data_IF_408141814900
#
_entry.id   IF_408141814900
#
_cell.length_a   1.000
_cell.length_b   1.000
_cell.length_c   1.000
_cell.angle_alpha   90.00
_cell.angle_beta   90.00
_cell.angle_gamma   90.00
#
_symmetry.space_group_name_H-M   'P 1'
#
loop_
_entity.id
_entity.type
_entity.pdbx_description
1 polymer ?
#
# COMPACT_ATOMS: atom_id res chain seq x y z
N UNK A 1 -46.95 3.97 56.66
CA UNK A 1 -46.87 3.79 58.30
C UNK A 1 -45.45 3.83 58.38
N UNK A 2 -45.54 5.03 59.20
CA UNK A 2 -44.43 5.38 60.00
C UNK A 2 -43.02 5.19 59.83
N UNK A 3 -42.46 6.28 59.39
CA UNK A 3 -41.41 7.11 60.38
C UNK A 3 -40.36 6.41 61.16
N UNK A 4 -38.88 6.73 61.43
CA UNK A 4 -38.78 7.88 61.93
C UNK A 4 -36.97 7.76 62.16
N UNK A 5 -36.90 9.35 61.69
CA UNK A 5 -35.28 9.90 62.31
C UNK A 5 -34.42 9.23 63.21
N UNK A 6 -33.86 9.32 63.42
CA UNK A 6 -32.83 10.08 64.59
C UNK A 6 -31.23 10.82 64.03
N UNK A 7 -31.25 11.90 64.78
CA UNK A 7 -30.39 13.15 64.37
C UNK A 7 -29.36 12.57 66.36
N UNK A 8 -27.96 13.15 66.33
CA UNK A 8 -27.43 13.54 67.21
C UNK A 8 -25.77 13.61 67.24
N UNK A 9 -24.94 14.68 67.23
CA UNK A 9 -24.71 15.82 67.43
C UNK A 9 -23.44 15.04 68.92
N UNK A 10 -22.32 15.96 68.71
CA UNK A 10 -21.52 16.37 69.72
C UNK A 10 -20.00 15.88 70.44
N UNK A 11 -19.25 16.55 69.83
CA UNK A 11 -17.87 17.16 70.92
C UNK A 11 -17.38 16.51 71.86
N UNK A 12 -16.24 16.19 71.82
CA UNK A 12 -15.79 16.54 73.18
C UNK A 12 -13.76 16.94 72.70
N UNK A 13 -13.57 18.13 72.90
CA UNK A 13 -11.64 17.99 73.54
C UNK A 13 -11.38 17.81 74.51
N UNK A 14 -10.51 16.82 74.52
CA UNK A 14 -9.15 17.38 75.25
C UNK A 14 -7.65 17.60 74.81
N UNK A 15 -7.10 18.53 75.32
CA UNK A 15 -5.67 18.73 75.47
C UNK A 15 -4.59 17.69 76.30
N UNK A 16 -3.78 17.17 75.67
CA UNK A 16 -2.49 17.21 76.54
C UNK A 16 -1.35 17.25 75.58
N UNK A 17 -0.16 17.85 76.65
CA UNK A 17 1.24 18.57 76.14
C UNK A 17 2.10 17.56 76.17
N UNK A 18 2.95 17.83 75.38
CA UNK A 18 4.88 17.89 75.43
C UNK A 18 5.39 16.41 75.14
N UNK A 19 6.14 16.54 74.61
CA UNK A 19 7.44 15.36 74.33
C UNK A 19 8.43 15.93 72.86
N UNK A 20 9.42 16.47 72.73
CA UNK A 20 10.46 16.36 71.76
C UNK A 20 11.57 15.14 71.45
N UNK A 21 11.35 14.92 70.43
CA UNK A 21 12.79 14.53 69.87
C UNK A 21 12.54 14.52 68.10
N UNK A 22 13.77 15.24 67.92
CA UNK A 22 13.74 15.51 66.55
C UNK A 22 14.80 14.43 65.71
N UNK A 23 14.51 13.50 65.20
CA UNK A 23 15.18 12.59 64.39
C UNK A 23 15.06 13.05 62.81
N UNK A 24 16.03 13.72 62.65
CA UNK A 24 16.27 13.84 61.08
C UNK A 24 16.54 12.49 60.66
N UNK A 25 15.65 12.35 59.42
CA UNK A 25 15.93 11.04 58.26
C UNK A 25 16.29 11.77 57.55
N UNK A 26 17.34 11.76 57.13
CA UNK A 26 17.47 12.89 55.99
C UNK A 26 17.26 11.42 54.84
N UNK A 27 15.66 11.31 54.34
CA UNK A 27 15.24 10.99 53.06
C UNK A 27 15.97 10.90 51.77
N UNK A 28 16.81 10.29 51.35
CA UNK A 28 17.70 10.40 49.54
C UNK A 28 16.24 9.97 49.12
N UNK A 29 15.23 11.33 48.81
CA UNK A 29 14.52 11.20 47.39
C UNK A 29 15.12 10.68 46.38
N UNK A 30 15.18 9.96 45.93
CA UNK A 30 15.30 9.65 44.27
C UNK A 30 14.16 10.25 43.53
N UNK A 31 14.94 11.03 42.57
CA UNK A 31 13.87 11.55 41.55
C UNK A 31 12.93 10.71 41.19
N UNK A 32 11.68 10.83 41.32
CA UNK A 32 10.61 10.21 41.07
C UNK A 32 10.43 10.29 39.25
N UNK A 33 11.33 9.83 38.51
CA UNK A 33 11.20 10.10 36.98
C UNK A 33 10.10 9.99 36.64
N UNK A 34 9.06 10.82 36.86
CA UNK A 34 7.76 11.29 35.96
C UNK A 34 8.21 10.83 34.86
N UNK A 35 7.95 9.65 34.17
CA UNK A 35 7.95 9.43 32.79
C UNK A 35 6.78 10.32 32.57
N UNK A 36 6.81 11.52 31.66
CA UNK A 36 5.65 11.75 31.18
C UNK A 36 4.86 11.21 30.14
N UNK A 37 3.81 10.25 30.34
CA UNK A 37 3.07 9.31 29.30
C UNK A 37 3.52 9.92 28.44
N UNK A 38 4.34 9.71 27.42
CA UNK A 38 4.71 10.35 26.00
C UNK A 38 3.56 10.49 25.56
N UNK A 39 3.01 11.83 24.85
CA UNK A 39 2.13 11.75 23.81
C UNK A 39 2.03 10.50 22.82
N UNK A 40 0.87 10.13 22.45
CA UNK A 40 1.11 8.69 21.58
C UNK A 40 0.93 9.27 20.09
N UNK A 41 1.71 9.22 19.21
CA UNK A 41 1.39 9.17 17.57
C UNK A 41 0.78 8.08 17.15
N UNK A 42 -0.64 9.08 17.10
CA UNK A 42 -2.12 8.55 16.27
C UNK A 42 -1.31 8.52 14.45
N UNK A 43 -1.55 7.37 13.84
CA UNK A 43 -0.98 7.37 12.49
C UNK A 43 -2.59 6.74 11.76
N UNK A 44 -3.44 7.28 10.88
CA UNK A 44 -4.34 7.45 10.35
C UNK A 44 -4.24 5.80 9.17
N UNK A 45 -5.31 4.79 8.93
CA UNK A 45 -4.95 4.11 8.36
C UNK A 45 -6.31 3.46 7.49
N UNK A 46 -6.21 3.88 5.92
CA UNK A 46 -7.39 3.80 5.08
C UNK A 46 -7.21 2.52 4.29
N UNK A 47 -7.82 1.29 4.14
CA UNK A 47 -7.66 0.47 3.00
C UNK A 47 -9.49 -0.28 2.90
N UNK A 48 -9.72 -0.68 1.59
CA UNK A 48 -11.35 -1.41 1.33
C UNK A 48 -10.63 -2.50 2.14
N UNK A 49 -11.85 -2.96 3.07
CA UNK A 49 -12.04 -3.67 3.85
C UNK A 49 -12.98 -5.20 2.80
N UNK A 50 -13.51 -4.59 2.19
CA UNK A 50 -14.52 -4.54 1.42
C UNK A 50 -15.24 -4.58 -0.18
N UNK A 51 -15.92 -5.55 -0.69
CA UNK A 51 -15.61 -5.28 -2.23
C UNK A 51 -14.72 -6.14 -2.99
N UNK A 52 -14.23 -6.08 -4.03
CA UNK A 52 -13.72 -6.72 -4.92
C UNK A 52 -12.13 -6.39 -4.60
N UNK A 53 -11.63 -5.42 -3.96
CA UNK A 53 -10.32 -4.87 -3.66
C UNK A 53 -9.96 -5.86 -1.74
N UNK A 54 -11.03 -5.82 -1.47
CA UNK A 54 -11.34 -6.21 -0.08
C UNK A 54 -10.36 -7.44 0.87
N UNK A 55 -9.90 -8.24 0.03
CA UNK A 55 -8.59 -9.56 0.05
C UNK A 55 -7.34 -8.68 0.20
N UNK A 56 -7.21 -8.00 -0.49
CA UNK A 56 -5.89 -7.32 -0.39
C UNK A 56 -5.85 -5.65 0.45
N UNK A 57 -6.81 -5.21 1.54
CA UNK A 57 -7.05 -4.59 2.09
C UNK A 57 -6.78 -5.14 3.56
N UNK A 58 -7.11 -6.31 3.26
CA UNK A 58 -6.68 -7.51 5.12
C UNK A 58 -4.71 -7.69 4.68
N UNK A 59 -4.30 -7.75 3.92
CA UNK A 59 -3.01 -7.64 3.65
C UNK A 59 -2.38 -6.48 3.77
N UNK A 60 -3.48 -5.62 3.53
CA UNK A 60 -2.78 -3.67 3.98
C UNK A 60 -2.43 -3.42 5.70
N UNK A 61 -3.52 -3.99 6.10
CA UNK A 61 -3.69 -4.17 7.34
C UNK A 61 -3.01 -4.99 8.16
N UNK A 62 -2.34 -6.08 7.78
CA UNK A 62 -1.42 -6.86 8.27
C UNK A 62 0.00 -6.37 8.37
N UNK A 63 -0.25 -5.62 7.36
CA UNK A 63 1.57 -5.39 7.23
C UNK A 63 1.87 -3.53 8.18
N UNK A 64 0.84 -3.36 8.39
CA UNK A 64 1.14 -1.98 8.79
C UNK A 64 0.79 -2.19 10.50
N UNK A 65 0.07 -3.37 10.68
CA UNK A 65 0.31 -3.99 12.52
C UNK A 65 1.55 -4.72 12.76
N UNK A 66 1.97 -4.97 11.91
CA UNK A 66 3.30 -5.48 11.66
C UNK A 66 4.34 -4.84 12.52
N UNK A 67 4.39 -3.41 11.26
CA UNK A 67 4.94 -2.47 11.21
C UNK A 67 5.36 -1.79 12.62
N UNK A 68 3.87 -1.63 13.05
CA UNK A 68 4.01 -0.86 14.59
C UNK A 68 3.76 -1.50 15.47
N UNK A 69 3.51 -3.21 15.59
CA UNK A 69 3.87 -3.80 16.87
C UNK A 69 5.42 -4.08 16.85
N UNK A 70 6.31 -3.98 15.91
CA UNK A 70 7.65 -3.93 15.96
C UNK A 70 8.06 -2.82 16.59
N UNK A 71 7.86 -1.55 15.92
CA UNK A 71 8.52 -0.12 16.10
C UNK A 71 7.88 0.10 17.49
N UNK A 72 6.96 0.03 18.20
CA UNK A 72 6.84 -0.34 19.70
C UNK A 72 7.36 -1.22 20.32
N UNK A 73 7.42 -2.20 20.22
CA UNK A 73 8.14 -3.28 20.95
C UNK A 73 10.12 -2.90 20.92
N UNK A 74 10.38 -1.89 19.83
CA UNK A 74 11.53 -1.35 19.77
C UNK A 74 11.89 -0.01 20.47
N UNK A 75 10.51 0.40 21.29
CA UNK A 75 10.24 1.79 22.24
C UNK A 75 9.88 2.51 21.80
N UNK A 76 9.20 2.46 20.57
CA UNK A 76 8.78 3.42 19.62
C UNK A 76 9.31 4.57 18.76
N UNK A 77 8.37 5.62 18.50
CA UNK A 77 9.37 6.59 17.21
C UNK A 77 9.45 7.92 18.65
N UNK A 78 10.32 8.15 18.24
CA UNK A 78 10.95 9.19 19.32
C UNK A 78 10.74 9.39 20.68
N UNK A 79 10.54 7.79 21.13
CA UNK A 79 10.23 6.98 22.41
C UNK A 79 8.82 7.45 22.75
N UNK A 80 7.97 8.18 21.93
CA UNK A 80 6.58 7.65 22.45
C UNK A 80 5.50 6.49 21.18
N UNK A 81 4.80 6.05 21.77
CA UNK A 81 4.07 4.69 21.29
C UNK A 81 3.66 5.28 19.48
N UNK A 82 3.56 4.42 19.21
CA UNK A 82 2.63 4.44 18.06
C UNK A 82 1.26 3.84 18.20
N UNK A 83 -0.18 4.18 17.99
CA UNK A 83 -1.64 4.14 17.60
C UNK A 83 -2.04 4.16 16.31
N UNK A 84 -2.36 3.33 15.68
CA UNK A 84 -2.88 2.46 14.32
C UNK A 84 -4.38 2.79 14.53
N UNK A 85 -5.14 3.68 13.91
CA UNK A 85 -6.22 4.07 13.46
C UNK A 85 -6.67 3.16 12.28
N UNK A 86 -7.32 2.35 12.20
CA UNK A 86 -7.09 1.76 11.18
C UNK A 86 -8.91 1.45 10.76
N UNK A 87 -9.21 1.66 9.72
CA UNK A 87 -10.89 1.94 8.97
C UNK A 87 -10.80 1.55 7.77
N UNK A 88 -12.16 0.73 7.07
CA UNK A 88 -12.71 0.18 5.71
C UNK A 88 -12.88 1.72 4.93
N UNK A 89 -12.25 2.08 3.86
CA UNK A 89 -12.36 3.06 3.22
C UNK A 89 -13.83 3.06 2.36
N UNK A 90 -14.15 1.86 1.95
CA UNK A 90 -15.71 1.15 1.46
C UNK A 90 -15.46 2.35 -0.26
N UNK A 91 -15.89 3.68 -0.01
CA UNK A 91 -15.83 4.52 -1.33
C UNK A 91 -15.03 5.69 -1.17
N UNK A 92 -15.05 6.46 -2.52
CA UNK A 92 -13.96 7.65 -2.51
C UNK A 92 -15.27 8.57 -1.46
N UNK A 93 -16.43 8.96 -1.48
CA UNK A 93 -17.14 9.38 -0.20
C UNK A 93 -16.92 9.22 1.29
N UNK A 94 -17.07 7.90 1.35
CA UNK A 94 -16.47 7.45 2.74
C UNK A 94 -14.83 7.41 2.92
N UNK A 95 -13.97 7.54 2.29
CA UNK A 95 -12.68 7.56 2.27
C UNK A 95 -12.37 8.86 2.74
N UNK A 96 -13.12 9.59 2.10
CA UNK A 96 -12.88 10.98 2.60
C UNK A 96 -13.19 11.88 3.80
N UNK A 97 -14.91 11.38 4.21
CA UNK A 97 -15.38 12.01 5.56
C UNK A 97 -14.64 11.25 6.52
N UNK A 98 -13.68 10.04 6.35
CA UNK A 98 -13.12 9.09 7.61
C UNK A 98 -11.47 9.67 7.33
N UNK A 99 -11.20 10.14 6.20
CA UNK A 99 -9.43 10.68 6.12
C UNK A 99 -9.93 11.75 7.31
N UNK A 100 -10.50 13.02 6.65
CA UNK A 100 -11.03 14.02 7.75
C UNK A 100 -10.92 13.88 9.12
N UNK A 101 -11.82 12.86 9.28
CA UNK A 101 -12.23 12.81 10.69
C UNK A 101 -10.95 11.93 11.56
N UNK A 102 -10.12 11.81 11.42
CA UNK A 102 -8.90 11.18 11.20
C UNK A 102 -7.64 11.89 11.65
N UNK A 103 -7.93 12.47 10.86
CA UNK A 103 -7.43 13.93 11.19
C UNK A 103 -7.39 14.95 11.59
N UNK A 104 -8.96 15.48 11.64
CA UNK A 104 -9.35 16.77 12.11
C UNK A 104 -9.98 16.11 13.85
N UNK A 105 -10.46 15.01 13.87
CA UNK A 105 -10.72 14.87 15.35
C UNK A 105 -9.75 13.87 16.00
N UNK A 106 -9.52 12.98 15.27
CA UNK A 106 -8.78 11.53 16.10
C UNK A 106 -7.35 12.46 16.32
N UNK A 107 -6.83 12.92 15.59
CA UNK A 107 -5.24 13.88 15.92
C UNK A 107 -4.35 13.17 14.81
N UNK A 108 -4.52 11.93 14.29
CA UNK A 108 -3.59 11.61 12.85
C UNK A 108 -2.61 12.61 12.56
N UNK A 109 -1.37 11.65 12.64
CA UNK A 109 -0.02 12.59 12.09
C UNK A 109 -0.21 12.90 10.77
N UNK A 110 -0.41 11.68 10.13
CA UNK A 110 -0.17 11.24 8.54
C UNK A 110 -1.53 10.38 8.37
N UNK A 111 -1.86 10.02 7.20
CA UNK A 111 -2.63 8.39 6.53
C UNK A 111 -1.28 8.08 5.89
N UNK A 112 -1.43 6.54 6.11
CA UNK A 112 -1.21 5.51 5.23
C UNK A 112 -2.47 4.83 4.39
N UNK A 113 -1.89 4.49 3.38
CA UNK A 113 -2.90 3.18 2.32
C UNK A 113 -3.43 3.42 1.42
N UNK A 114 -4.38 3.13 1.11
CA UNK A 114 -5.77 3.45 0.16
C UNK A 114 -5.02 1.99 -0.95
N UNK A 115 -6.34 1.63 -1.63
CA UNK A 115 -5.70 0.62 -2.71
C UNK A 115 -6.57 1.55 -3.75
N UNK A 116 -7.91 1.81 -3.75
CA UNK A 116 -8.62 2.62 -4.89
C UNK A 116 -7.84 3.51 -5.24
N UNK A 117 -7.57 4.07 -6.74
CA UNK A 117 -7.30 5.13 -7.21
C UNK A 117 -8.14 6.09 -6.94
N UNK A 118 -9.41 6.00 -6.78
CA UNK A 118 -10.65 6.60 -6.53
C UNK A 118 -10.81 7.71 -5.56
N UNK A 119 -10.49 6.16 -4.50
CA UNK A 119 -10.83 6.75 -3.14
C UNK A 119 -9.53 7.82 -2.88
N UNK A 120 -8.03 7.34 -3.11
CA UNK A 120 -6.28 7.80 -3.36
C UNK A 120 -6.74 9.30 -3.48
N UNK A 121 -7.48 9.67 -4.83
CA UNK A 121 -7.82 10.99 -5.21
C UNK A 121 -8.37 11.84 -4.08
N UNK A 122 -9.16 11.22 -3.23
CA UNK A 122 -10.67 11.83 -2.31
C UNK A 122 -9.77 12.10 -1.03
N UNK A 123 -8.55 11.07 -0.50
CA UNK A 123 -7.86 11.50 0.74
C UNK A 123 -6.79 12.47 0.09
N UNK A 124 -6.41 12.45 -0.66
CA UNK A 124 -5.01 13.03 -1.14
C UNK A 124 -5.87 14.45 -0.89
N UNK A 125 -6.68 15.23 -1.67
CA UNK A 125 -7.67 16.40 -1.41
C UNK A 125 -7.67 16.42 0.16
N UNK A 126 -8.49 16.02 1.08
CA UNK A 126 -8.20 15.99 2.47
C UNK A 126 -7.26 16.32 2.90
N UNK A 127 -5.96 15.29 2.88
CA UNK A 127 -5.06 15.17 3.38
C UNK A 127 -4.17 16.71 3.05
N UNK A 128 -3.92 17.26 1.94
CA UNK A 128 -3.48 18.24 0.80
C UNK A 128 -3.90 19.80 2.06
N UNK A 129 -5.28 19.63 2.49
CA UNK A 129 -6.12 20.84 2.46
C UNK A 129 -5.84 21.38 4.37
N UNK A 130 -5.48 19.72 4.43
CA UNK A 130 -4.83 19.84 6.02
C UNK A 130 -3.88 20.01 6.58
N UNK A 131 -2.99 19.90 5.76
CA UNK A 131 -1.33 19.79 5.81
C UNK A 131 -0.73 18.64 6.40
N UNK A 132 -1.76 17.42 6.13
CA UNK A 132 -1.15 16.13 6.46
C UNK A 132 -0.20 15.21 5.19
N UNK A 133 0.50 14.35 6.09
CA UNK A 133 0.91 13.60 4.97
C UNK A 133 -0.10 12.07 4.52
N UNK A 134 0.27 11.41 3.63
CA UNK A 134 -0.88 10.51 3.14
C UNK A 134 0.44 9.87 2.21
N UNK A 135 0.58 8.74 3.06
CA UNK A 135 1.56 7.53 2.39
C UNK A 135 0.39 6.95 1.18
N UNK A 136 0.41 6.77 0.16
CA UNK A 136 -0.45 6.06 -0.96
C UNK A 136 0.64 4.89 -1.02
N UNK A 137 -0.12 3.97 -0.81
CA UNK A 137 0.99 1.83 -0.57
C UNK A 137 -0.10 0.99 -1.87
N UNK A 138 -0.98 1.37 -2.68
CA UNK A 138 -1.47 1.03 -3.59
C UNK A 138 -2.76 1.18 -4.37
N UNK A 139 -2.57 2.70 -4.69
CA UNK A 139 -3.37 3.45 -5.78
C UNK A 139 -2.07 3.65 -7.24
N UNK A 140 -2.40 3.16 -8.10
CA UNK A 140 -1.17 3.06 -9.52
C UNK A 140 -1.36 4.45 -10.39
N UNK A 141 -2.85 5.13 -10.29
CA UNK A 141 -3.31 5.48 -11.52
C UNK A 141 -1.95 6.62 -11.34
N UNK A 142 -1.54 6.99 -12.73
CA UNK A 142 -0.85 8.31 -13.41
C UNK A 142 -0.99 9.62 -12.46
N UNK A 143 -2.60 9.72 -12.64
CA UNK A 143 -3.23 10.98 -12.94
C UNK A 143 -2.94 11.44 -10.98
N UNK A 144 -2.55 10.91 -10.14
CA UNK A 144 -2.10 11.27 -9.04
C UNK A 144 -0.51 11.51 -8.40
N UNK A 145 0.38 11.32 -9.48
CA UNK A 145 1.64 11.79 -9.42
C UNK A 145 1.33 12.61 -11.02
N UNK A 146 0.37 13.12 -11.52
CA UNK A 146 0.50 14.16 -12.52
C UNK A 146 -0.56 15.41 -12.38
N UNK A 147 -1.27 15.24 -13.07
CA UNK A 147 -2.69 16.41 -13.13
C UNK A 147 -3.32 16.24 -11.39
N UNK A 148 -3.43 15.61 -10.84
CA UNK A 148 -3.84 15.60 -9.10
C UNK A 148 -2.84 15.50 -8.20
N UNK A 149 -1.59 15.78 -8.42
CA UNK A 149 -0.23 15.62 -7.37
C UNK A 149 -0.88 16.22 -6.40
N UNK A 150 0.13 15.77 -4.78
CA UNK A 150 0.01 16.90 -4.20
C UNK A 150 1.10 17.18 -3.11
N UNK A 151 1.74 17.96 -2.85
CA UNK A 151 2.69 18.00 -2.33
C UNK A 151 2.52 17.14 -0.82
N UNK A 152 1.65 16.89 -0.18
CA UNK A 152 1.40 16.17 0.65
C UNK A 152 1.44 14.65 0.69
N UNK A 153 1.62 14.23 -0.79
CA UNK A 153 1.19 12.82 -0.66
C UNK A 153 2.61 12.31 -1.20
N UNK A 154 2.99 11.19 -0.90
CA UNK A 154 4.11 9.80 -0.96
C UNK A 154 3.61 9.12 -1.92
N UNK A 155 4.42 8.23 -2.84
CA UNK A 155 3.47 6.78 -3.63
C UNK A 155 4.49 6.13 -2.69
N UNK A 156 4.67 4.91 -2.48
CA UNK A 156 5.60 4.11 -2.51
C UNK A 156 5.07 2.98 -3.32
N UNK A 157 3.25 2.87 -3.62
CA UNK A 157 3.01 2.38 -4.76
C UNK A 157 3.61 2.47 -5.87
N UNK A 158 3.69 1.84 -6.78
CA UNK A 158 4.41 1.94 -8.62
C UNK A 158 2.91 3.03 -9.21
N UNK A 159 3.04 3.92 -9.81
CA UNK A 159 2.17 4.39 -11.41
C UNK A 159 2.17 3.57 -12.40
N UNK A 160 1.20 3.37 -13.10
CA UNK A 160 0.58 2.62 -14.19
C UNK A 160 1.42 2.57 -15.32
N UNK A 161 2.51 3.41 -15.51
CA UNK A 161 2.74 3.81 -16.50
C UNK A 161 4.52 2.94 -15.94
N UNK A 162 4.94 2.62 -14.72
CA UNK A 162 5.58 1.86 -14.04
C UNK A 162 5.52 0.06 -14.29
N UNK A 163 4.31 -0.23 -14.10
CA UNK A 163 3.66 -1.37 -14.41
C UNK A 163 3.87 -1.78 -15.90
N UNK A 164 3.18 -1.03 -16.66
CA UNK A 164 3.39 -1.25 -18.42
C UNK A 164 4.90 -0.72 -18.61
N UNK A 165 5.81 -0.70 -18.48
CA UNK A 165 7.06 -0.54 -18.68
C UNK A 165 7.88 -1.66 -18.25
N UNK A 166 7.78 -2.31 -16.60
CA UNK A 166 8.04 -3.33 -16.50
C UNK A 166 7.79 -4.61 -17.48
N UNK A 167 6.62 -4.99 -17.15
CA UNK A 167 5.67 -5.89 -18.55
C UNK A 167 5.87 -5.16 -19.74
N UNK A 168 5.56 -4.45 -20.44
CA UNK A 168 5.92 -4.54 -21.85
C UNK A 168 7.29 -4.81 -21.89
N UNK A 169 8.26 -4.09 -21.49
CA UNK A 169 9.38 -4.96 -21.76
C UNK A 169 9.79 -6.41 -21.82
N UNK A 170 9.40 -7.25 -21.10
CA UNK A 170 9.07 -8.56 -21.25
C UNK A 170 8.64 -9.06 -22.32
N UNK A 171 7.03 -8.79 -22.68
CA UNK A 171 6.30 -8.80 -23.96
C UNK A 171 7.23 -7.76 -25.28
N UNK A 172 7.53 -6.92 -25.13
CA UNK A 172 8.58 -6.77 -26.56
C UNK A 172 9.36 -8.02 -26.91
N UNK A 173 10.50 -7.96 -25.97
CA UNK A 173 11.45 -9.38 -26.16
C UNK A 173 10.45 -10.22 -26.45
N UNK A 174 9.72 -10.91 -26.04
CA UNK A 174 8.49 -11.74 -26.61
C UNK A 174 7.99 -11.61 -27.72
N UNK A 175 7.96 -10.91 -28.70
CA UNK A 175 7.92 -10.62 -30.00
C UNK A 175 5.92 -10.14 -29.40
N UNK A 176 5.81 -9.84 -28.57
CA UNK A 176 4.27 -10.20 -28.22
C UNK A 176 3.57 -8.48 -28.69
N UNK A 177 3.90 -7.27 -29.06
CA UNK A 177 4.11 -6.16 -29.77
C UNK A 177 3.71 -5.69 -31.17
N UNK A 178 4.84 -5.60 -31.37
CA UNK A 178 5.26 -5.02 -33.11
C UNK A 178 4.32 -6.24 -33.84
N UNK A 179 3.09 -5.14 -34.48
CA UNK A 179 2.48 -5.66 -35.34
C UNK A 179 1.00 -6.52 -34.91
N UNK A 180 1.47 -6.69 -33.00
CA UNK A 180 0.17 -7.60 -32.89
C UNK A 180 -1.25 -6.77 -32.30
N UNK A 181 -2.17 -7.36 -32.41
CA UNK A 181 -3.67 -7.52 -32.27
C UNK A 181 -4.43 -7.55 -30.81
N UNK A 182 -3.95 -6.47 -29.83
CA UNK A 182 -4.48 -6.66 -28.23
C UNK A 182 -5.73 -6.34 -28.00
N UNK A 183 -5.93 -7.39 -27.01
CA UNK A 183 -7.80 -7.10 -26.61
C UNK A 183 -7.63 -6.88 -25.37
N UNK A 184 -8.27 -5.90 -24.69
CA UNK A 184 -8.13 -5.38 -23.69
C UNK A 184 -9.47 -5.52 -22.47
N UNK A 185 -9.45 -6.35 -21.50
CA UNK A 185 -10.35 -6.28 -20.46
C UNK A 185 -10.33 -4.78 -18.63
N UNK A 186 -10.85 -3.74 -19.11
CA UNK A 186 -10.27 -3.17 -18.00
C UNK A 186 -11.43 -2.68 -17.15
N UNK A 187 -10.79 -2.47 -15.95
CA UNK A 187 -12.02 -2.17 -14.69
C UNK A 187 -12.73 -0.76 -15.10
N UNK A 188 -13.66 -0.61 -14.89
CA UNK A 188 -14.40 0.25 -15.02
C UNK A 188 -14.75 1.23 -13.64
N UNK A 189 -13.46 1.63 -13.12
CA UNK A 189 -13.34 2.99 -12.39
C UNK A 189 -11.73 3.40 -12.86
N UNK A 190 -11.14 4.65 -11.58
CA UNK A 190 -9.93 5.42 -12.33
C UNK A 190 -8.79 4.77 -12.14
N UNK A 191 -8.50 3.79 -11.72
CA UNK A 191 -7.18 2.75 -12.25
C UNK A 191 -7.26 2.32 -13.61
N UNK A 192 -8.41 1.65 -13.66
CA UNK A 192 -8.53 0.90 -14.89
C UNK A 192 -8.26 1.65 -16.06
N UNK A 193 -9.29 3.21 -15.97
CA UNK A 193 -9.63 3.89 -17.59
C UNK A 193 -7.83 4.41 -17.75
N UNK A 194 -6.97 5.04 -16.39
CA UNK A 194 -5.74 4.96 -16.50
C UNK A 194 -4.64 4.44 -16.74
N UNK A 195 -4.83 2.85 -16.43
CA UNK A 195 -3.99 2.06 -16.74
C UNK A 195 -4.40 1.71 -18.16
N UNK A 196 -5.46 1.22 -18.77
CA UNK A 196 -5.65 1.10 -20.07
C UNK A 196 -5.24 2.30 -21.24
N UNK A 197 -4.95 3.56 -20.86
CA UNK A 197 -4.76 5.07 -21.25
C UNK A 197 -3.24 4.75 -21.15
N UNK A 198 -1.84 4.21 -20.64
CA UNK A 198 -1.01 4.09 -20.52
C UNK A 198 -0.47 3.05 -21.49
N UNK A 199 -1.17 1.70 -20.93
CA UNK A 199 -1.28 0.75 -22.23
C UNK A 199 -1.04 1.11 -23.61
N UNK A 200 -2.31 1.22 -24.14
CA UNK A 200 -2.78 1.85 -25.61
C UNK A 200 -1.28 2.89 -25.75
N UNK A 201 -1.03 4.17 -25.14
CA UNK A 201 0.20 5.08 -25.66
C UNK A 201 1.38 3.38 -25.66
N UNK A 202 1.95 2.71 -24.70
CA UNK A 202 3.00 1.86 -24.97
C UNK A 202 3.13 1.18 -26.27
N UNK A 203 1.61 0.44 -26.25
CA UNK A 203 1.61 -0.25 -27.72
C UNK A 203 1.36 0.33 -28.51
N UNK A 204 1.11 1.64 -28.99
CA UNK A 204 1.05 2.37 -30.43
C UNK A 204 2.47 2.90 -30.52
N UNK A 205 3.24 3.10 -29.39
CA UNK A 205 4.44 3.44 -29.67
C UNK A 205 5.96 2.64 -30.04
N UNK A 206 5.27 1.53 -29.65
CA UNK A 206 5.69 0.04 -30.32
C UNK A 206 5.17 -0.63 -31.40
N UNK A 207 4.35 -0.28 -31.83
CA UNK A 207 4.14 -0.91 -33.53
C UNK A 207 2.63 -1.52 -33.85
N UNK A 208 2.13 -2.01 -32.28
CA UNK A 208 1.01 -2.80 -32.09
C UNK A 208 0.11 -2.05 -32.10
N UNK A 209 -1.44 -2.74 -31.38
CA UNK A 209 -2.97 -2.12 -31.43
C UNK A 209 -3.49 -2.99 -30.48
N UNK A 210 -4.62 -1.93 -29.70
CA UNK A 210 -5.73 -2.78 -29.31
C UNK A 210 -6.50 -2.72 -30.19
N UNK A 211 -7.61 -3.85 -30.41
CA UNK A 211 -8.62 -3.72 -31.07
C UNK A 211 -9.62 -4.03 -30.85
N UNK A 212 -9.99 -3.85 -29.40
CA UNK A 212 -11.07 -3.93 -28.31
C UNK A 212 -10.72 -3.34 -27.04
N UNK A 213 -11.35 -2.41 -26.29
CA UNK A 213 -11.63 -2.01 -24.57
C UNK A 213 -12.63 -2.80 -24.05
N UNK A 214 -12.88 -3.37 -23.39
CA UNK A 214 -13.93 -4.01 -22.74
C UNK A 214 -14.20 -3.36 -21.18
N UNK A 215 -15.09 -2.50 -21.18
CA UNK A 215 -15.05 -1.95 -19.02
C UNK A 215 -15.86 -3.01 -19.12
N UNK A 216 -15.26 -3.32 -17.90
CA UNK A 216 -15.70 -4.53 -16.50
C UNK A 216 -16.47 -3.60 -15.26
N UNK A 217 -17.45 -3.78 -15.06
CA UNK A 217 -18.05 -3.17 -13.13
C UNK A 217 -17.40 -3.74 -12.49
N UNK A 218 -17.06 -2.77 -11.32
CA UNK A 218 -16.09 -3.29 -10.15
C UNK A 218 -16.66 -5.00 -9.86
N UNK A 219 -18.20 -5.08 -9.58
CA UNK A 219 -19.06 -5.90 -8.67
C UNK A 219 -18.90 -7.25 -9.68
N UNK A 220 -18.59 -7.08 -11.05
CA UNK A 220 -18.85 -8.29 -11.96
C UNK A 220 -17.69 -9.50 -11.41
N UNK A 221 -18.25 -10.70 -12.06
CA UNK A 221 -18.01 -12.00 -11.23
C UNK A 221 -18.29 -13.19 -12.02
N UNK A 222 -19.07 -12.50 -13.44
CA UNK A 222 -19.25 -13.39 -14.42
C UNK A 222 -18.06 -13.05 -15.63
N UNK A 223 -17.34 -13.53 -16.49
CA UNK A 223 -16.83 -13.36 -17.32
C UNK A 223 -16.90 -13.95 -18.62
N UNK A 224 -17.68 -14.65 -19.00
CA UNK A 224 -18.12 -15.51 -19.90
C UNK A 224 -18.87 -14.64 -20.70
N UNK A 225 -19.21 -13.43 -20.81
CA UNK A 225 -19.88 -12.93 -21.84
C UNK A 225 -18.51 -11.91 -22.48
N UNK A 226 -17.82 -11.65 -21.87
CA UNK A 226 -16.68 -10.56 -22.42
C UNK A 226 -15.48 -12.19 -22.94
N UNK A 227 -15.19 -13.13 -22.20
CA UNK A 227 -14.86 -14.40 -23.37
C UNK A 227 -15.25 -14.57 -24.33
N UNK A 228 -16.59 -14.81 -24.53
CA UNK A 228 -17.07 -14.83 -25.50
C UNK A 228 -16.70 -13.69 -26.95
N UNK A 229 -16.82 -12.69 -26.40
CA UNK A 229 -15.82 -11.40 -27.54
C UNK A 229 -14.70 -11.08 -27.66
N UNK A 230 -13.74 -12.05 -26.57
CA UNK A 230 -12.08 -12.41 -26.99
C UNK A 230 -12.65 -13.06 -28.02
N UNK A 231 -12.95 -14.42 -27.62
CA UNK A 231 -12.92 -15.56 -29.17
C UNK A 231 -13.83 -14.96 -30.47
N UNK A 232 -15.16 -14.11 -30.19
CA UNK A 232 -14.99 -13.55 -31.77
C UNK A 232 -14.10 -12.61 -32.55
N UNK A 233 -13.58 -11.76 -31.60
CA UNK A 233 -11.95 -11.10 -31.63
C UNK A 233 -10.60 -11.22 -32.46
N UNK A 234 -10.19 -12.54 -32.01
CA UNK A 234 -9.55 -13.37 -32.05
C UNK A 234 -8.15 -12.40 -31.65
N UNK A 235 -7.76 -11.86 -30.79
CA UNK A 235 -6.22 -11.61 -30.73
C UNK A 235 -5.43 -12.30 -30.73
N UNK A 236 -4.24 -11.34 -30.96
CA UNK A 236 -3.29 -12.41 -30.46
C UNK A 236 -2.59 -12.26 -29.25
N UNK A 237 -3.10 -11.18 -28.35
CA UNK A 237 -3.24 -11.13 -26.53
C UNK A 237 -4.08 -10.30 -26.14
N UNK A 238 -4.23 -10.96 -24.90
CA UNK A 238 -5.53 -10.50 -24.40
C UNK A 238 -4.62 -10.08 -23.01
N UNK A 239 -5.12 -8.71 -22.81
CA UNK A 239 -4.38 -7.91 -21.54
C UNK A 239 -5.74 -7.75 -20.51
N UNK A 240 -5.35 -8.10 -19.38
CA UNK A 240 -6.01 -8.01 -17.93
C UNK A 240 -5.57 -6.39 -17.45
N UNK A 241 -6.48 -5.36 -17.63
CA UNK A 241 -6.21 -4.34 -17.18
C UNK A 241 -7.40 -4.25 -16.12
N UNK A 242 -7.92 -5.29 -15.07
CA UNK A 242 -8.59 -6.05 -14.11
C UNK A 242 -7.77 -5.42 -12.92
N UNK A 243 -8.75 -5.59 -11.53
CA UNK A 243 -8.18 -5.25 -10.25
C UNK A 243 -8.53 -6.49 -8.91
N UNK A 244 -7.99 -6.91 -8.17
CA UNK A 244 -8.51 -7.41 -7.34
C UNK A 244 -9.20 -8.89 -7.62
N UNK A 245 -10.60 -8.99 -7.20
CA UNK A 245 -10.96 -10.52 -7.61
C UNK A 245 -11.38 -10.55 -9.04
N UNK A 246 -11.67 -9.38 -9.39
CA UNK A 246 -11.81 -9.37 -11.51
C UNK A 246 -10.67 -10.38 -11.80
N UNK A 247 -9.31 -10.12 -11.18
CA UNK A 247 -8.80 -10.70 -12.27
C UNK A 247 -8.65 -12.16 -11.54
N UNK A 248 -8.91 -13.08 -10.55
CA UNK A 248 -9.15 -14.07 -10.02
C UNK A 248 -10.20 -14.77 -10.82
N UNK A 249 -11.45 -14.24 -10.84
CA UNK A 249 -12.82 -14.35 -11.73
C UNK A 249 -12.18 -15.08 -13.05
N UNK A 250 -11.63 -13.92 -13.61
CA UNK A 250 -11.33 -13.76 -15.03
C UNK A 250 -10.37 -15.03 -15.75
N UNK A 251 -9.69 -15.30 -14.60
CA UNK A 251 -8.17 -16.25 -15.07
C UNK A 251 -9.08 -17.67 -14.75
N UNK A 252 -9.83 -17.77 -13.83
CA UNK A 252 -10.02 -19.09 -13.41
C UNK A 252 -11.39 -19.62 -14.86
N UNK A 253 -12.28 -18.57 -15.19
CA UNK A 253 -13.18 -18.78 -16.34
C UNK A 253 -12.29 -18.63 -17.67
N UNK A 254 -11.61 -18.15 -17.96
CA UNK A 254 -10.98 -17.56 -19.14
C UNK A 254 -9.88 -19.05 -19.43
N UNK A 255 -9.64 -20.21 -18.63
CA UNK A 255 -9.21 -21.45 -18.12
C UNK A 255 -9.95 -22.45 -18.69
N UNK A 256 -11.48 -22.20 -17.78
CA UNK A 256 -12.69 -23.36 -18.06
C UNK A 256 -12.93 -22.97 -19.74
N UNK A 257 -13.04 -21.84 -20.41
CA UNK A 257 -13.27 -21.73 -21.80
C UNK A 257 -12.54 -21.91 -22.55
N UNK A 258 -11.32 -22.54 -22.32
CA UNK A 258 -10.35 -23.50 -22.77
C UNK A 258 -9.43 -22.30 -23.94
N UNK A 259 -9.78 -21.32 -23.72
CA UNK A 259 -9.32 -19.75 -25.14
C UNK A 259 -7.85 -20.35 -25.40
N UNK A 260 -7.46 -20.36 -26.49
CA UNK A 260 -6.13 -20.51 -27.22
C UNK A 260 -5.47 -19.33 -27.19
N UNK A 261 -5.88 -18.21 -26.94
CA UNK A 261 -5.19 -16.83 -26.76
C UNK A 261 -4.22 -16.62 -25.69
N UNK A 262 -3.04 -16.38 -25.80
CA UNK A 262 -2.24 -15.31 -24.90
C UNK A 262 -2.92 -14.72 -23.68
N UNK A 263 -2.44 -14.53 -22.62
CA UNK A 263 -2.86 -13.38 -21.65
C UNK A 263 -1.74 -12.46 -21.29
N UNK A 264 -1.84 -11.44 -20.60
CA UNK A 264 -0.72 -11.05 -19.89
C UNK A 264 -1.55 -9.53 -19.03
N UNK A 265 -1.28 -9.10 -17.92
CA UNK A 265 -1.76 -7.92 -17.40
C UNK A 265 -0.59 -7.04 -17.51
N UNK A 266 -1.40 -5.61 -16.76
CA UNK A 266 -0.26 -5.12 -16.28
C UNK A 266 -0.92 -4.31 -15.11
N UNK A 267 -2.09 -4.54 -14.26
CA UNK A 267 -2.31 -4.94 -12.68
C UNK A 267 -2.50 -6.13 -12.40
N UNK A 268 -1.74 -6.08 -11.10
CA UNK A 268 -1.56 -7.73 -10.29
C UNK A 268 -0.89 -7.43 -8.86
N UNK A 269 -1.35 -8.35 -8.10
CA UNK A 269 -1.26 -8.28 -6.73
C UNK A 269 -1.01 -10.22 -6.49
N UNK A 270 -0.43 -10.63 -5.67
CA UNK A 270 0.43 -11.92 -5.34
C UNK A 270 -1.36 -12.25 -4.62
N UNK A 271 -2.30 -11.60 -4.34
CA UNK A 271 -2.78 -12.48 -3.77
C UNK A 271 -4.30 -12.72 -4.37
N UNK A 272 -4.14 -12.48 -5.81
CA UNK A 272 -5.07 -13.09 -7.21
C UNK A 272 -4.36 -14.40 -7.16
N UNK A 273 -2.89 -14.12 -7.52
CA UNK A 273 -2.74 -15.42 -8.13
C UNK A 273 -2.64 -16.89 -7.17
N UNK A 274 -2.97 -16.68 -5.82
CA UNK A 274 -3.07 -17.50 -4.73
C UNK A 274 -4.93 -18.05 -4.84
N UNK A 275 -5.19 -16.75 -5.12
CA UNK A 275 -6.84 -17.00 -4.95
C UNK A 275 -7.21 -17.82 -6.72
N UNK A 276 -6.71 -17.73 -7.97
CA UNK A 276 -6.57 -18.00 -9.11
C UNK A 276 -6.24 -19.60 -8.61
N UNK A 277 -5.10 -19.77 -8.00
CA UNK A 277 -4.77 -21.37 -7.98
C UNK A 277 -3.42 -21.57 -8.67
N UNK A 278 -2.82 -22.22 -8.84
CA UNK A 278 -2.18 -22.61 -9.60
C UNK A 278 -2.43 -23.60 -11.66
N UNK A 279 -3.81 -24.42 -11.43
CA UNK A 279 -4.46 -24.93 -12.43
C UNK A 279 -4.73 -23.79 -13.36
N UNK A 280 -5.04 -22.59 -13.01
CA UNK A 280 -6.06 -21.66 -13.41
C UNK A 280 -5.10 -20.26 -14.15
N UNK A 281 -4.02 -19.85 -13.21
CA UNK A 281 -2.62 -19.18 -13.46
C UNK A 281 -1.86 -19.28 -14.69
N UNK A 282 -1.99 -18.40 -15.68
CA UNK A 282 -1.17 -17.85 -16.94
C UNK A 282 -0.80 -16.64 -17.26
N UNK A 283 0.25 -16.70 -17.97
CA UNK A 283 0.44 -15.25 -18.61
C UNK A 283 1.50 -14.57 -17.79
N UNK A 284 2.04 -13.44 -18.39
CA UNK A 284 3.21 -12.36 -17.90
C UNK A 284 2.74 -11.49 -17.05
N UNK A 285 2.91 -11.22 -15.86
CA UNK A 285 2.32 -10.09 -14.89
C UNK A 285 3.34 -9.51 -14.08
N UNK A 286 2.91 -7.71 -14.19
CA UNK A 286 4.38 -7.03 -13.57
C UNK A 286 3.99 -7.64 -11.87
N UNK A 287 4.99 -7.29 -11.39
CA UNK A 287 5.20 -7.56 -9.76
C UNK A 287 6.16 -6.04 -9.39
N UNK A 288 5.93 -5.53 -8.00
CA UNK A 288 6.38 -4.69 -7.18
C UNK A 288 7.03 -4.93 -6.66
N UNK A 289 6.27 -6.26 -5.61
CA UNK A 289 6.95 -6.83 -4.22
C UNK A 289 6.71 -8.47 -4.28
N UNK A 290 7.58 -9.20 -3.72
CA UNK A 290 7.26 -10.74 -4.21
C UNK A 290 7.87 -11.27 -2.98
N UNK A 291 7.39 -12.08 -1.97
CA UNK A 291 8.21 -12.64 -0.90
C UNK A 291 8.98 -13.43 -1.19
N UNK A 292 9.54 -13.50 -2.08
CA UNK A 292 10.79 -15.08 -2.38
C UNK A 292 11.92 -13.89 -2.82
N UNK A 293 11.60 -12.19 -2.84
CA UNK A 293 12.98 -11.98 -3.48
C UNK A 293 14.51 -11.73 -2.45
N UNK A 294 15.34 -12.22 -2.78
CA UNK A 294 16.71 -12.40 -2.18
C UNK A 294 17.06 -11.15 -1.90
N UNK A 295 16.55 -10.38 -0.79
CA UNK A 295 17.49 -9.29 0.18
C UNK A 295 17.03 -9.42 1.79
N UNK A 296 18.03 -9.31 2.54
CA UNK A 296 18.09 -10.09 3.79
C UNK A 296 16.76 -8.84 4.68
N UNK A 297 16.54 -8.06 4.47
CA UNK A 297 15.32 -7.09 4.95
C UNK A 297 13.92 -8.26 4.53
N UNK A 298 13.98 -8.12 3.02
CA UNK A 298 12.87 -9.09 2.56
C UNK A 298 12.61 -10.41 3.36
N UNK A 299 13.63 -11.15 3.38
CA UNK A 299 13.72 -12.67 3.90
C UNK A 299 13.20 -11.86 5.84
N UNK A 300 13.53 -10.95 6.11
CA UNK A 300 13.20 -10.95 7.58
C UNK A 300 11.95 -10.23 7.68
N UNK A 301 11.09 -9.52 7.26
CA UNK A 301 10.12 -9.80 7.15
C UNK A 301 8.87 -10.49 6.29
N UNK A 302 9.59 -11.10 5.39
CA UNK A 302 8.70 -12.42 5.19
C UNK A 302 8.54 -13.71 5.98
N UNK A 303 9.75 -13.97 6.71
CA UNK A 303 9.74 -14.79 8.14
C UNK A 303 8.55 -14.13 9.60
N UNK A 304 8.69 -12.85 9.61
CA UNK A 304 8.04 -12.29 10.80
C UNK A 304 6.50 -12.22 10.52
N UNK A 305 5.92 -11.58 9.00
CA UNK A 305 5.02 -11.59 8.38
C UNK A 305 4.37 -13.51 8.77
N UNK A 306 5.02 -14.28 7.94
CA UNK A 306 4.49 -15.62 8.21
C UNK A 306 4.79 -16.13 9.45
N UNK A 307 5.80 -15.63 10.12
CA UNK A 307 5.20 -16.40 11.79
C UNK A 307 4.43 -15.87 12.42
N UNK A 308 3.87 -14.96 12.45
CA UNK A 308 2.54 -14.09 12.87
C UNK A 308 1.28 -14.04 12.89
N UNK A 309 0.95 -14.46 10.84
CA UNK A 309 0.04 -14.53 10.20
C UNK A 309 -0.66 -16.04 9.51
N UNK A 310 0.63 -16.91 9.78
CA UNK A 310 0.42 -18.13 8.76
C UNK A 310 0.76 -18.30 7.78
N UNK A 311 0.79 -17.36 7.17
CA UNK A 311 0.70 -17.00 5.16
C UNK A 311 1.62 -15.98 5.08
N UNK A 312 2.46 -16.14 3.59
CA UNK A 312 3.54 -15.03 3.61
C UNK A 312 3.16 -13.94 3.07
N UNK A 313 3.85 -12.63 3.32
CA UNK A 313 3.33 -11.90 2.95
C UNK A 313 2.72 -10.99 1.16
N UNK A 314 1.94 -10.29 0.61
CA UNK A 314 1.70 -10.01 -0.35
C UNK A 314 2.52 -8.49 -0.72
N UNK A 315 1.94 -7.51 -1.78
CA UNK A 315 2.52 -6.63 -1.95
C UNK A 315 2.12 -5.78 -1.38
N UNK A 316 0.87 -5.56 -1.15
CA UNK A 316 -0.12 -4.98 -0.50
C UNK A 316 0.41 -4.64 1.15
N UNK A 317 0.73 -5.66 2.03
CA UNK A 317 1.32 -6.17 3.44
C UNK A 317 2.90 -5.18 3.26
N UNK A 318 3.31 -5.53 2.27
CA UNK A 318 4.83 -4.91 1.92
C UNK A 318 4.60 -3.41 1.82
N UNK A 319 3.44 -3.04 0.39
CA UNK A 319 3.36 -1.18 0.74
C UNK A 319 2.92 -0.77 2.18
N UNK A 320 2.03 -1.31 2.75
CA UNK A 320 1.63 -0.35 4.12
C UNK A 320 2.68 -0.72 5.40
N UNK A 321 3.14 -1.60 5.78
CA UNK A 321 4.56 -2.00 6.22
C UNK A 321 5.69 -1.39 5.47
N UNK A 322 6.05 -0.94 4.67
CA UNK A 322 7.37 -0.07 4.01
C UNK A 322 6.93 1.44 4.50
N UNK A 323 5.64 1.63 4.73
CA UNK A 323 4.83 3.13 4.04
C UNK A 323 5.39 3.78 6.15
N UNK A 324 5.14 2.74 6.85
CA UNK A 324 5.39 2.89 7.95
C UNK A 324 7.20 3.05 8.90
N UNK A 325 7.49 1.95 8.03
CA UNK A 325 8.92 2.03 8.47
C UNK A 325 9.72 3.23 8.01
N UNK A 326 9.24 3.96 6.54
CA UNK A 326 9.85 4.68 6.34
C UNK A 326 9.35 6.54 6.92
N UNK A 327 8.21 6.36 7.28
CA UNK A 327 7.56 7.27 8.26
C UNK A 327 8.71 7.49 9.23
N UNK A 328 8.49 5.73 9.98
CA UNK A 328 9.28 6.11 11.49
C UNK A 328 10.58 6.44 11.33
N UNK A 329 11.33 6.13 10.59
CA UNK A 329 12.63 6.67 9.53
C UNK A 329 12.94 7.93 9.75
N UNK A 330 12.02 8.76 8.95
CA UNK A 330 11.91 9.88 8.90
C UNK A 330 11.70 10.55 9.51
N UNK A 331 11.23 10.61 10.59
CA UNK A 331 10.44 10.94 11.84
C UNK A 331 11.93 10.98 13.01
N UNK A 332 12.19 9.94 13.52
CA UNK A 332 13.91 9.96 13.75
C UNK A 332 15.16 10.51 13.45
N UNK A 333 14.68 10.55 12.33
CA UNK A 333 16.14 10.94 11.89
C UNK A 333 15.57 12.82 11.90
N UNK A 334 14.63 13.35 11.84
CA UNK A 334 14.49 15.01 11.72
C UNK A 334 14.67 15.26 13.17
N UNK A 335 13.43 13.99 14.12
CA UNK A 335 13.19 14.39 15.47
C UNK A 335 11.92 14.99 16.02
N UNK A 336 11.51 15.18 14.37
CA UNK A 336 10.33 15.58 14.44
C UNK A 336 8.73 14.82 14.01
N UNK A 337 7.33 15.43 13.60
CA UNK A 337 6.38 14.89 13.30
C UNK A 337 5.53 15.65 12.28
N UNK A 338 6.23 17.00 12.33
CA UNK A 338 5.41 17.49 11.63
C UNK A 338 5.79 17.44 9.79
N UNK A 339 4.41 17.42 9.37
CA UNK A 339 4.44 16.95 7.71
C UNK A 339 5.61 17.84 6.56
N UNK A 340 5.47 19.17 6.99
CA UNK A 340 6.36 20.35 6.53
C UNK A 340 7.85 19.68 7.06
N UNK A 341 8.51 19.48 8.13
CA UNK A 341 9.96 18.85 8.61
C UNK A 341 10.03 17.79 7.57
N UNK A 342 9.21 16.67 7.58
CA UNK A 342 9.09 15.57 6.92
C UNK A 342 9.09 15.70 5.31
N UNK A 343 8.52 16.36 4.79
CA UNK A 343 8.69 16.21 3.42
C UNK A 343 9.73 17.10 2.77
N UNK A 344 10.18 18.14 3.53
CA UNK A 344 11.44 18.59 3.43
C UNK A 344 12.91 17.75 3.93
N UNK A 345 12.79 16.97 4.27
CA UNK A 345 13.96 15.72 4.63
C UNK A 345 13.66 14.63 3.46
N UNK A 346 12.65 14.04 3.32
CA UNK A 346 12.34 13.49 2.08
C UNK A 346 12.80 13.95 0.49
N UNK A 347 12.34 15.15 0.69
CA UNK A 347 12.74 15.64 -0.82
C UNK A 347 13.84 16.03 -1.06
N UNK A 348 14.75 16.26 -0.25
CA UNK A 348 16.44 16.72 -0.08
C UNK A 348 17.20 14.88 -0.63
N UNK A 349 16.46 14.16 -0.71
CA UNK A 349 16.85 12.90 -1.27
C UNK A 349 17.47 11.45 0.26
N UNK A 350 16.47 11.86 0.91
CA UNK A 350 16.58 10.39 2.15
C UNK A 350 16.17 9.28 1.35
N UNK A 351 17.45 8.15 1.95
CA UNK A 351 17.07 6.78 1.01
C UNK A 351 16.01 5.71 1.91
N UNK A 352 15.48 4.85 1.79
CA UNK A 352 15.34 3.98 2.96
C UNK A 352 14.99 2.38 1.94
N UNK A 353 15.39 1.48 2.84
CA UNK A 353 15.29 0.50 2.70
C UNK A 353 14.14 -0.36 2.33
N UNK A 354 13.91 -0.24 0.92
CA UNK A 354 12.66 -0.97 0.42
C UNK A 354 12.11 -2.57 0.27
N UNK A 355 12.96 -3.08 0.84
CA UNK A 355 13.05 -4.60 1.00
C UNK A 355 13.43 -5.42 -0.55
N UNK A 356 14.31 -4.64 -1.47
CA UNK A 356 14.37 -5.29 -2.48
C UNK A 356 16.52 -4.99 -3.06
N UNK A 357 16.69 -5.18 -3.93
CA UNK A 357 18.08 -5.39 -4.70
C UNK A 357 18.53 -4.23 -3.46
N UNK A 358 18.20 -2.68 -4.04
CA UNK A 358 18.59 -1.67 -3.74
C UNK A 358 17.69 -0.91 -3.07
N UNK A 359 18.28 0.34 -2.18
CA UNK A 359 17.63 1.27 -1.50
C UNK A 359 16.63 2.41 -2.67
N UNK A 360 15.97 2.49 -2.17
CA UNK A 360 14.32 3.78 -2.70
C UNK A 360 14.71 4.91 -2.27
N UNK A 361 14.18 5.83 -3.00
CA UNK A 361 14.34 7.41 -2.86
C UNK A 361 12.58 8.06 -3.47
N UNK A 362 12.37 8.71 -2.94
CA UNK A 362 11.80 9.73 -3.63
C UNK A 362 11.27 10.85 -4.58
N UNK A 363 11.69 10.54 -5.34
CA UNK A 363 11.48 11.97 -6.11
C UNK A 363 11.05 13.41 -6.00
N UNK A 364 11.75 14.27 -5.45
CA UNK A 364 11.03 15.56 -4.97
C UNK A 364 9.95 16.60 -6.10
N UNK A 365 9.90 16.12 -7.32
CA UNK A 365 8.99 16.98 -8.11
C UNK A 365 7.54 15.87 -8.16
N UNK A 366 7.12 14.37 -7.85
CA UNK A 366 6.24 14.12 -7.88
C UNK A 366 5.94 13.01 -6.81
N UNK A 367 6.79 12.97 -6.28
CA UNK A 367 7.19 11.59 -4.97
C UNK A 367 6.82 10.31 -5.13
N UNK A 368 7.00 10.31 -6.12
CA UNK A 368 6.88 8.56 -6.66
C UNK A 368 8.35 7.82 -5.78
N UNK A 369 8.19 6.74 -5.04
CA UNK A 369 9.65 6.27 -4.74
C UNK A 369 10.08 5.01 -5.77
N UNK A 370 11.36 5.77 -5.99
CA UNK A 370 11.81 5.12 -6.60
C UNK A 370 12.69 3.62 -6.56
N UNK A 371 12.42 3.12 -7.01
CA UNK A 371 12.54 1.47 -7.05
C UNK A 371 12.63 0.70 -8.27
N UNK A 372 13.33 -0.63 -8.19
CA UNK A 372 13.26 -1.94 -9.55
C UNK A 372 11.63 -2.36 -9.07
N UNK A 373 11.21 -2.93 -10.28
CA UNK A 373 10.51 -3.29 -10.39
C UNK A 373 10.54 -5.24 -11.18
N UNK A 374 9.53 -5.73 -11.51
CA UNK A 374 10.02 -6.95 -11.47
C UNK A 374 8.55 -7.57 -12.66
N UNK A 375 8.74 -8.77 -13.28
CA UNK A 375 8.04 -9.55 -13.81
C UNK A 375 7.88 -11.17 -13.24
N UNK A 376 6.24 -11.58 -13.08
CA UNK A 376 6.33 -12.63 -13.20
C UNK A 376 5.58 -13.78 -14.00
N UNK A 377 6.06 -14.71 -14.03
CA UNK A 377 5.52 -15.84 -14.40
C UNK A 377 4.45 -17.16 -13.56
N UNK A 378 3.76 -18.05 -13.99
CA UNK A 378 3.38 -18.85 -12.85
C UNK A 378 4.39 -19.79 -13.33
N UNK A 379 4.70 -20.71 -12.20
CA UNK A 379 5.56 -21.99 -12.04
C UNK A 379 4.56 -23.52 -12.52
N UNK A 380 4.92 -24.18 -13.08
CA UNK A 380 4.32 -25.28 -13.01
C UNK A 380 3.88 -25.85 -11.70
N UNK A 381 3.36 -27.04 -11.53
CA UNK A 381 3.05 -27.17 -10.40
C UNK A 381 3.85 -28.05 -9.64
N UNK A 382 4.60 -28.84 -9.75
CA UNK A 382 5.27 -29.58 -9.99
C UNK A 382 6.92 -29.10 -9.33
N UNK A 383 6.95 -27.74 -9.54
CA UNK A 383 8.01 -26.79 -9.29
C UNK A 383 7.95 -26.12 -7.72
N UNK A 384 6.49 -26.50 -7.48
CA UNK A 384 6.11 -25.14 -6.29
C UNK A 384 6.38 -26.06 -4.78
N UNK A 385 7.42 -25.18 -4.27
CA UNK A 385 7.92 -25.55 -2.69
C UNK A 385 6.62 -25.62 -1.79
N UNK A 386 5.59 -24.88 -2.50
CA UNK A 386 4.33 -24.85 -1.15
C UNK A 386 3.33 -24.30 -2.02
N UNK A 387 2.34 -24.00 -1.51
CA UNK A 387 1.06 -23.58 -2.10
C UNK A 387 1.00 -22.27 -2.19
N UNK A 388 1.98 -21.25 -1.30
CA UNK A 388 2.33 -19.83 -2.05
C UNK A 388 3.19 -19.63 -2.84
N UNK A 389 3.84 -20.24 -3.84
CA UNK A 389 5.49 -20.38 -4.03
C UNK A 389 4.61 -20.82 -5.66
N UNK A 390 3.60 -19.56 -6.07
CA UNK A 390 3.26 -19.91 -7.36
C UNK A 390 3.80 -19.06 -8.69
N UNK A 391 4.62 -18.61 -8.35
CA UNK A 391 5.34 -17.23 -9.10
C UNK A 391 6.88 -17.71 -9.55
N UNK A 392 7.44 -17.22 -10.47
CA UNK A 392 8.20 -17.07 -10.36
C UNK A 392 8.72 -15.76 -10.93
N UNK A 393 9.73 -14.97 -10.11
CA UNK A 393 10.07 -13.34 -10.19
C UNK A 393 11.07 -13.49 -11.00
N UNK A 394 10.98 -12.56 -12.27
CA UNK A 394 11.65 -12.30 -13.36
C UNK A 394 12.84 -11.18 -12.90
N UNK A 395 13.42 -10.85 -13.48
CA UNK A 395 14.72 -9.50 -13.59
C UNK A 395 14.11 -8.61 -12.46
N UNK A 396 14.81 -7.78 -12.43
CA UNK A 396 14.89 -6.14 -11.69
C UNK A 396 14.67 -5.19 -13.11
N UNK A 397 14.07 -4.63 -13.14
CA UNK A 397 13.58 -3.65 -14.30
C UNK A 397 13.55 -2.37 -13.52
N UNK A 398 14.19 -1.26 -13.66
CA UNK A 398 15.34 -1.20 -14.59
C UNK A 398 16.52 -2.36 -13.48
N UNK A 399 17.83 -2.62 -14.89
CA UNK A 399 18.08 -3.66 -14.53
C UNK A 399 19.35 -2.80 -13.14
N UNK A 400 20.17 -3.69 -12.11
CA UNK A 400 21.03 -3.44 -11.52
C UNK A 400 21.61 -2.02 -11.67
N UNK A 401 22.15 -1.91 -12.86
CA UNK A 401 23.28 -1.13 -13.46
C UNK A 401 22.47 0.34 -14.11
N UNK A 402 21.41 0.13 -14.35
CA UNK A 402 20.30 1.11 -14.94
C UNK A 402 20.23 2.03 -13.95
N UNK A 403 19.60 3.64 -14.25
CA UNK A 403 19.42 4.40 -13.47
C UNK A 403 17.99 4.06 -13.39
N UNK A 404 17.52 4.39 -11.69
CA UNK A 404 16.09 4.05 -11.33
C UNK A 404 14.85 5.11 -12.23
N UNK A 405 15.51 6.26 -12.51
CA UNK A 405 14.49 7.15 -13.00
C UNK A 405 13.79 6.35 -14.62
N UNK A 406 14.47 5.11 -15.25
CA UNK A 406 14.18 4.84 -16.44
C UNK A 406 12.84 4.23 -16.48
N UNK A 407 11.98 3.35 -14.86
CA UNK A 407 10.99 2.81 -15.52
C UNK A 407 9.79 3.75 -15.00
N UNK A 408 10.04 5.30 -14.38
CA UNK A 408 9.17 5.80 -13.95
C UNK A 408 8.92 6.67 -14.97
N UNK A 409 7.36 7.57 -15.66
CA UNK A 409 7.16 8.33 -16.50
C UNK A 409 8.22 9.91 -15.85
N UNK A 410 8.79 10.49 -16.98
CA UNK A 410 9.35 11.53 -17.09
C UNK A 410 8.16 12.77 -17.02
N UNK A 411 8.98 13.85 -16.60
CA UNK A 411 8.00 15.49 -16.48
C UNK A 411 7.45 15.57 -17.76
N UNK A 412 7.88 15.34 -18.71
CA UNK A 412 6.77 15.62 -19.94
C UNK A 412 5.85 14.56 -19.88
N UNK A 413 5.69 13.10 -19.69
CA UNK A 413 4.67 12.05 -19.92
C UNK A 413 4.20 12.50 -18.74
N UNK A 414 4.29 12.94 -17.46
CA UNK A 414 3.34 13.36 -16.20
C UNK A 414 3.95 14.36 -15.63
N UNK A 415 3.29 15.57 -16.15
CA UNK A 415 3.78 16.68 -15.37
C UNK A 415 3.18 17.26 -14.30
N UNK A 416 3.67 16.85 -12.86
CA UNK A 416 3.20 17.39 -11.40
C UNK A 416 3.65 18.83 -11.25
N UNK A 417 2.80 19.50 -10.61
CA UNK A 417 2.63 21.00 -10.27
C UNK A 417 2.39 21.33 -9.17
N UNK A 418 3.11 20.57 -7.84
CA UNK A 418 2.56 21.19 -6.58
C UNK A 418 1.86 22.38 -6.46
N UNK A 419 0.74 22.04 -6.25
CA UNK A 419 -0.21 23.76 -5.55
C UNK A 419 0.43 24.22 -4.34
#
# INVERSE_FOLDING_TARGET
MYTTTNRLTRRSTLKGTAGAAATLVAGVGAPAVLRAQGDVIRVGHLTPLTGFLGPLGEYAVMGVTLAVEELNAGGGVLGRKLELLSEDSVNPSTASTKAQRLIERDGAACIIGEISSASGLAIAEVAGRNKRLFFNTGCNSDALRGASCSRYMFHIEGANSMYVKACGQALLRGGMVQGKRWFSLTADYAFGHDLFRVADRFVKQHGGEFIANELVPTDATDFSAYILKVRQAQPDLVISNLAGNQITNFIKQYKEYQQPFPVAGFGFDTAVAWGAGPDAMQGVWPCIWYHTIDSPSAKRFTEAFTQRWRKPPENQAWGDYNAMKILAQAMQETGKTDSEDLIEHIEKGAKFDVMKGREGYFRAWDHQLMMEMYTMTPKQKAEMADQWDLMIIGEAVPAPAEDLEIIAPSKEENACTFA
#
